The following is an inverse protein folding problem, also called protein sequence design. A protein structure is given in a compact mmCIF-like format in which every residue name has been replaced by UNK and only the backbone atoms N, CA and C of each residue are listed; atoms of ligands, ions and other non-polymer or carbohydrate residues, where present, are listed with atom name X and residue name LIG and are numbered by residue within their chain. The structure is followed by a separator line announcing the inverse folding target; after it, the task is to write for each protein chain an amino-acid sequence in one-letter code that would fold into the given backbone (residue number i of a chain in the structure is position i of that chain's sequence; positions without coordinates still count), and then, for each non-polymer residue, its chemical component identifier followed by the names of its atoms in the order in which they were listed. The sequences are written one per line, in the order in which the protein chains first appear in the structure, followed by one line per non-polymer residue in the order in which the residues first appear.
data_IF_171992061850
#
_entry.id   IF_171992061850
#
_cell.length_a   1.000
_cell.length_b   1.000
_cell.length_c   1.000
_cell.angle_alpha   90.00
_cell.angle_beta   90.00
_cell.angle_gamma   90.00
#
_symmetry.space_group_name_H-M   'P 1'
#
loop_
_entity.id
_entity.type
_entity.pdbx_description
1 polymer ?
#
# COMPACT_ATOMS: atom_id res chain seq x y z
N UNK A 1 -17.11 -9.58 20.98
CA UNK A 1 -16.51 -7.87 21.02
C UNK A 1 -17.65 -7.00 20.40
N UNK A 2 -18.59 -6.00 20.90
CA UNK A 2 -19.24 -5.12 20.24
C UNK A 2 -18.67 -4.72 19.51
N UNK A 3 -19.88 -4.18 18.86
CA UNK A 3 -19.73 -2.93 17.69
C UNK A 3 -19.14 -2.07 17.73
N UNK A 4 -18.98 -1.43 19.07
CA UNK A 4 -18.11 -0.53 19.50
C UNK A 4 -16.82 -0.16 19.84
N UNK A 5 -16.93 -1.58 20.34
CA UNK A 5 -15.20 -1.84 20.21
C UNK A 5 -14.49 -1.76 18.84
N UNK A 6 -14.94 -2.31 17.98
CA UNK A 6 -14.55 -2.02 16.39
C UNK A 6 -14.35 -1.20 15.97
N UNK A 7 -15.53 -0.18 16.21
CA UNK A 7 -15.34 1.20 15.38
C UNK A 7 -14.33 2.18 16.64
N UNK A 8 -14.33 1.91 17.55
CA UNK A 8 -12.87 2.63 18.77
C UNK A 8 -11.48 1.98 18.71
N UNK A 9 -11.55 0.68 17.17
CA UNK A 9 -10.13 0.58 17.00
C UNK A 9 -9.45 2.06 16.23
N UNK A 10 -8.36 2.20 16.88
CA UNK A 10 -7.91 3.45 16.23
C UNK A 10 -7.23 2.95 14.51
N UNK A 11 -7.74 3.24 14.09
CA UNK A 11 -7.13 2.60 12.44
C UNK A 11 -5.51 3.35 12.23
N UNK A 12 -5.50 4.44 12.78
CA UNK A 12 -3.71 4.55 12.66
C UNK A 12 -2.87 3.66 13.25
N UNK A 13 -3.73 3.63 14.52
CA UNK A 13 -2.40 2.56 15.02
C UNK A 13 -2.24 1.49 14.58
N UNK A 14 -3.34 0.70 14.07
CA UNK A 14 -3.56 -0.71 13.24
C UNK A 14 -2.61 0.02 11.93
N UNK A 15 -2.27 0.80 11.42
CA UNK A 15 -1.95 0.99 10.09
C UNK A 15 -0.91 1.87 10.00
N UNK A 16 0.04 1.31 11.16
CA UNK A 16 1.27 1.64 11.04
C UNK A 16 2.25 1.45 10.07
N UNK A 17 3.14 2.07 9.00
CA UNK A 17 3.68 2.40 8.03
C UNK A 17 4.90 1.13 8.18
N UNK A 18 5.51 1.67 9.56
CA UNK A 18 6.59 0.71 9.63
C UNK A 18 6.53 -0.75 10.12
N UNK A 19 5.49 -0.79 10.74
CA UNK A 19 4.88 -2.39 10.24
C UNK A 19 4.15 -3.11 9.05
N UNK A 20 3.53 -2.29 8.62
CA UNK A 20 3.29 -2.67 7.26
C UNK A 20 3.96 -2.52 5.98
N UNK A 21 5.49 -1.90 6.29
CA UNK A 21 6.82 -2.14 5.11
C UNK A 21 6.91 -3.16 5.00
N UNK A 22 7.24 -3.70 7.13
CA UNK A 22 7.74 -5.44 7.11
C UNK A 22 6.62 -6.73 6.49
N UNK A 23 5.22 -6.68 6.60
CA UNK A 23 3.62 -6.91 6.29
C UNK A 23 4.20 -7.31 4.69
N UNK A 24 4.73 -6.11 3.83
CA UNK A 24 4.30 -6.12 2.22
C UNK A 24 5.55 -7.01 1.87
N UNK A 25 7.18 -6.35 2.54
CA UNK A 25 8.09 -6.77 1.57
C UNK A 25 8.70 -8.15 2.02
N UNK A 26 7.90 -9.11 2.85
CA UNK A 26 8.04 -10.31 2.74
C UNK A 26 7.55 -11.00 1.71
N UNK A 27 6.25 -11.12 2.23
CA UNK A 27 5.28 -12.08 0.77
C UNK A 27 6.17 -11.35 -0.65
N UNK A 28 6.36 -9.50 -0.47
CA UNK A 28 6.63 -9.82 -2.06
C UNK A 28 8.27 -9.81 -2.66
N UNK A 29 9.21 -10.24 -1.27
CA UNK A 29 10.72 -10.44 -1.84
C UNK A 29 10.38 -12.17 -1.75
N UNK A 30 9.14 -12.82 -1.83
CA UNK A 30 9.44 -14.55 -1.50
C UNK A 30 8.21 -14.56 -3.25
N UNK A 31 7.58 -13.99 -2.86
CA UNK A 31 6.65 -14.62 -4.17
C UNK A 31 6.55 -13.37 -5.44
N UNK A 32 6.96 -12.14 -5.10
CA UNK A 32 6.83 -11.27 -6.42
C UNK A 32 8.54 -11.18 -7.18
N UNK A 33 9.67 -11.72 -6.05
CA UNK A 33 11.04 -12.05 -6.39
C UNK A 33 11.58 -13.31 -6.48
N UNK A 34 11.70 -13.82 -5.37
CA UNK A 34 12.80 -15.02 -5.36
C UNK A 34 12.32 -15.88 -6.03
N UNK A 35 10.86 -16.80 -5.68
CA UNK A 35 10.14 -17.61 -6.31
C UNK A 35 10.17 -17.99 -8.11
N UNK A 36 9.81 -16.69 -7.98
CA UNK A 36 9.43 -16.38 -9.91
C UNK A 36 11.03 -16.25 -10.22
N UNK A 37 12.15 -15.75 -9.96
CA UNK A 37 13.38 -15.78 -10.68
C UNK A 37 14.19 -17.23 -10.19
N UNK A 38 13.52 -18.07 -9.21
CA UNK A 38 14.23 -19.54 -9.48
C UNK A 38 13.70 -20.40 -10.79
N UNK A 39 12.46 -20.19 -10.73
CA UNK A 39 11.47 -20.84 -11.90
C UNK A 39 11.82 -20.20 -13.04
N UNK A 40 11.87 -18.97 -13.17
CA UNK A 40 12.54 -18.34 -14.82
C UNK A 40 13.83 -18.99 -15.21
N UNK A 41 13.71 -19.10 -16.95
CA UNK A 41 14.67 -18.71 -17.33
C UNK A 41 15.70 -17.54 -17.69
N UNK A 42 17.50 -17.20 -17.70
CA UNK A 42 17.41 -16.15 -17.60
C UNK A 42 17.23 -15.22 -18.61
N UNK A 43 16.77 -15.45 -20.06
CA UNK A 43 16.85 -14.85 -21.03
C UNK A 43 15.08 -14.63 -21.09
N UNK A 44 14.32 -15.26 -20.42
CA UNK A 44 12.88 -14.96 -19.97
C UNK A 44 12.09 -13.50 -19.55
N UNK A 45 11.10 -12.78 -20.08
CA UNK A 45 10.94 -11.79 -19.38
C UNK A 45 10.16 -12.13 -18.21
N UNK A 46 10.03 -13.04 -17.61
CA UNK A 46 9.49 -13.44 -16.07
C UNK A 46 10.75 -13.30 -15.52
N UNK A 47 11.89 -13.57 -15.48
CA UNK A 47 13.68 -13.25 -14.85
C UNK A 47 13.34 -11.99 -14.71
N UNK A 48 13.53 -10.63 -15.95
CA UNK A 48 13.27 -9.62 -15.48
C UNK A 48 12.49 -8.88 -14.73
N UNK A 49 11.23 -9.47 -14.85
CA UNK A 49 10.06 -9.13 -14.36
C UNK A 49 10.25 -9.41 -12.65
N UNK A 50 11.08 -10.74 -12.20
CA UNK A 50 11.08 -10.73 -10.95
C UNK A 50 12.59 -10.10 -10.40
N UNK A 51 13.42 -10.07 -11.07
CA UNK A 51 14.26 -8.74 -11.10
C UNK A 51 13.86 -7.44 -10.26
N UNK A 52 12.88 -7.25 -11.09
CA UNK A 52 12.47 -5.77 -10.68
C UNK A 52 11.99 -6.02 -9.38
N UNK A 53 10.71 -7.19 -9.33
CA UNK A 53 10.62 -7.57 -7.97
C UNK A 53 11.15 -7.54 -6.49
N UNK A 54 12.81 -7.83 -7.02
CA UNK A 54 13.78 -8.02 -6.23
C UNK A 54 14.13 -6.86 -5.59
N UNK A 55 14.53 -5.39 -6.94
CA UNK A 55 14.43 -4.44 -6.72
C UNK A 55 13.43 -3.15 -6.18
N UNK A 56 12.64 -3.77 -6.11
CA UNK A 56 11.05 -3.13 -5.33
C UNK A 56 11.60 -3.48 -4.10
N UNK A 57 11.78 -4.86 -3.75
CA UNK A 57 11.72 -5.03 -2.49
C UNK A 57 13.35 -4.31 -1.77
N UNK A 58 14.34 -3.86 -2.11
CA UNK A 58 15.48 -3.45 -1.99
C UNK A 58 14.74 -1.88 -1.55
N UNK A 59 14.20 -1.42 -2.65
CA UNK A 59 13.75 0.46 -2.00
C UNK A 59 12.46 -0.07 -0.75
N UNK A 60 12.10 -0.92 -0.35
CA UNK A 60 10.82 -1.25 0.65
C UNK A 60 11.64 -1.58 1.97
N UNK A 61 12.92 -1.97 1.77
CA UNK A 61 13.82 -2.26 2.84
C UNK A 61 14.58 -0.94 3.14
N UNK A 62 15.34 -0.31 1.93
CA UNK A 62 15.44 0.86 2.40
C UNK A 62 15.27 1.98 3.35
N UNK A 63 13.40 2.06 2.57
CA UNK A 63 12.55 3.20 3.57
C UNK A 63 12.79 2.78 5.20
N UNK A 64 12.17 1.39 5.15
CA UNK A 64 12.13 0.49 6.84
C UNK A 64 13.03 1.03 7.49
N UNK A 65 14.99 0.87 6.64
CA UNK A 65 15.57 1.27 7.55
C UNK A 65 16.68 2.62 7.88
N UNK A 66 16.44 3.18 6.52
CA UNK A 66 16.60 4.73 6.49
C UNK A 66 15.99 5.70 7.12
N UNK A 67 14.38 5.64 7.08
CA UNK A 67 14.01 6.64 7.00
C UNK A 67 12.62 6.76 8.48
N UNK A 68 12.09 7.79 8.51
CA UNK A 68 11.85 7.90 10.43
C UNK A 68 11.05 8.88 10.31
N UNK A 69 9.63 8.66 11.02
CA UNK A 69 8.83 9.94 11.14
C UNK A 69 7.67 10.17 10.21
N UNK A 70 7.74 11.63 9.92
CA UNK A 70 7.14 11.80 8.50
C UNK A 70 7.61 11.65 7.49
N UNK A 71 8.81 11.19 7.10
CA UNK A 71 9.73 11.09 6.12
C UNK A 71 10.01 9.13 5.78
N UNK A 72 9.64 8.65 6.82
CA UNK A 72 8.91 7.05 6.62
C UNK A 72 7.57 7.25 5.98
N UNK A 73 6.89 7.75 6.61
CA UNK A 73 5.34 7.82 6.43
C UNK A 73 5.49 8.42 4.43
N UNK A 74 5.69 9.19 4.16
CA UNK A 74 5.59 9.98 2.91
C UNK A 74 6.39 9.38 1.84
N UNK A 75 7.37 8.80 1.84
CA UNK A 75 8.18 7.70 1.52
C UNK A 75 7.36 6.19 1.07
N UNK A 76 7.28 5.94 2.37
CA UNK A 76 5.87 4.62 1.76
C UNK A 76 4.63 4.76 1.53
N UNK A 77 4.12 6.40 1.26
CA UNK A 77 2.39 6.42 0.43
C UNK A 77 3.33 6.71 -0.79
N UNK A 78 4.78 7.34 -1.31
CA UNK A 78 4.42 7.82 -2.69
C UNK A 78 4.86 6.25 -2.90
N UNK A 79 6.17 5.59 -2.86
CA UNK A 79 6.10 4.21 -3.26
C UNK A 79 4.95 3.06 -3.69
N UNK A 80 4.61 3.32 -2.40
CA UNK A 80 3.64 1.78 -2.38
C UNK A 80 2.43 2.79 -3.13
N UNK A 81 1.89 3.48 -3.33
CA UNK A 81 0.76 4.26 -3.30
C UNK A 81 0.95 3.79 -5.73
N UNK A 82 2.72 4.08 -5.78
CA UNK A 82 2.89 4.15 -7.39
C UNK A 82 2.78 2.62 -7.72
N UNK A 83 3.15 1.60 -7.06
CA UNK A 83 3.26 0.40 -7.28
C UNK A 83 1.76 0.22 -7.31
N UNK A 84 1.18 0.24 -6.44
CA UNK A 84 -0.68 0.04 -6.18
C UNK A 84 -1.41 0.77 -7.81
N UNK A 85 -1.21 2.38 -8.42
CA UNK A 85 -1.69 2.76 -9.22
C UNK A 85 -0.94 1.64 -10.44
N UNK A 86 0.50 1.66 -10.36
CA UNK A 86 0.78 0.39 -11.34
C UNK A 86 0.08 -0.95 -11.55
N UNK A 87 -0.01 -1.25 -10.58
CA UNK A 87 -0.65 -3.21 -10.54
C UNK A 87 -2.30 -2.55 -11.16
N UNK A 88 -3.13 -1.64 -10.45
CA UNK A 88 -4.35 -1.23 -11.12
C UNK A 88 -4.28 -1.04 -12.87
N UNK A 89 -3.14 -0.17 -13.26
CA UNK A 89 -3.09 0.16 -14.50
C UNK A 89 -2.59 -1.00 -15.76
N UNK A 90 -2.20 -1.66 -15.13
CA UNK A 90 -1.21 -3.19 -15.42
C UNK A 90 -2.62 -4.11 -15.45
N UNK A 91 -3.59 -4.24 -14.80
CA UNK A 91 -4.68 -5.07 -14.80
C UNK A 91 -5.90 -4.41 -15.65
N UNK A 92 -6.10 -3.24 -15.47
CA UNK A 92 -7.00 -2.22 -16.48
C UNK A 92 -6.29 -2.51 -18.21
N UNK A 93 -5.00 -2.55 -18.56
CA UNK A 93 -4.51 -2.72 -19.80
C UNK A 93 -4.16 -3.95 -20.40
N UNK A 94 -4.53 -5.38 -19.55
CA UNK A 94 -4.24 -6.35 -20.13
C UNK A 94 -5.81 -6.90 -20.37
N UNK A 95 -6.21 -6.77 -21.59
CA UNK A 95 -7.73 -7.71 -21.68
C UNK A 95 -8.07 -8.87 -21.52
N UNK A 96 -8.66 -9.28 -20.95
CA UNK A 96 -9.12 -10.64 -21.24
C UNK A 96 -8.63 -12.02 -19.77
N UNK A 97 -7.37 -11.22 -18.63
CA UNK A 97 -6.84 -12.70 -18.18
C UNK A 97 -7.14 -12.01 -16.78
N UNK A 98 -7.40 -11.16 -16.57
CA UNK A 98 -7.54 -10.90 -14.86
C UNK A 98 -8.62 -9.47 -14.13
N UNK A 99 -9.06 -8.80 -15.55
CA UNK A 99 -10.37 -7.77 -15.04
C UNK A 99 -10.84 -7.90 -16.13
N UNK A 100 -12.22 -8.09 -15.74
CA UNK A 100 -13.37 -7.89 -17.57
C UNK A 100 -14.51 -7.20 -16.86
N UNK A 101 -14.65 -5.77 -17.27
CA UNK A 101 -15.45 -5.23 -17.02
C UNK A 101 -16.44 -5.30 -17.82
N UNK A 102 -17.52 -5.60 -18.09
CA UNK A 102 -18.35 -5.58 -19.04
C UNK A 102 -20.08 -4.88 -18.59
N UNK A 103 -20.44 -3.90 -19.19
CA UNK A 103 -21.69 -2.79 -18.87
C UNK A 103 -22.28 -3.12 -20.00
N UNK A 104 -23.63 -4.30 -20.01
CA UNK A 104 -24.68 -4.04 -21.08
C UNK A 104 -25.76 -3.28 -20.76
N UNK A 105 -25.58 -1.74 -21.59
CA UNK A 105 -26.28 -0.76 -21.07
C UNK A 105 -27.91 -0.70 -21.96
N UNK A 106 -27.98 -2.09 -22.28
CA UNK A 106 -29.57 -1.97 -22.79
C UNK A 106 -30.34 -3.24 -21.24
N UNK A 107 -31.50 -3.12 -21.34
CA UNK A 107 -32.44 -3.71 -20.45
C UNK A 107 -32.35 -5.09 -20.90
N UNK A 108 -32.52 -6.42 -19.80
CA UNK A 108 -31.74 -6.21 -18.23
C UNK A 108 -30.73 -5.15 -18.09
N UNK A 109 -30.31 -4.51 -17.64
CA UNK A 109 -28.71 -4.23 -17.60
C UNK A 109 -28.18 -4.76 -16.43
N UNK A 110 -27.37 -5.73 -17.30
CA UNK A 110 -26.01 -6.41 -16.56
C UNK A 110 -24.84 -6.00 -16.34
N UNK A 111 -24.43 -6.37 -15.48
CA UNK A 111 -22.96 -5.53 -15.37
C UNK A 111 -22.01 -6.95 -14.92
N UNK A 112 -21.28 -7.33 -15.69
CA UNK A 112 -20.48 -9.01 -15.19
C UNK A 112 -18.95 -7.79 -14.42
N UNK A 113 -18.55 -8.55 -14.07
CA UNK A 113 -17.10 -8.01 -12.89
C UNK A 113 -16.72 -9.45 -12.66
N UNK A 114 -15.75 -9.99 -13.35
CA UNK A 114 -14.83 -10.09 -13.15
C UNK A 114 -13.72 -10.51 -12.61
N UNK A 115 -13.19 -10.86 -11.22
CA UNK A 115 -12.31 -10.49 -10.64
C UNK A 115 -10.98 -11.69 -10.18
N UNK A 116 -10.10 -11.47 -11.18
CA UNK A 116 -9.16 -12.99 -10.84
C UNK A 116 -8.47 -12.72 -8.96
N UNK A 117 -9.28 -13.37 -8.29
CA UNK A 117 -8.76 -14.09 -7.07
C UNK A 117 -6.70 -13.73 -6.66
N UNK A 118 -6.04 -13.90 -7.61
CA UNK A 118 -5.03 -14.18 -7.43
C UNK A 118 -3.97 -12.50 -7.60
N UNK A 119 -5.01 -11.75 -8.22
CA UNK A 119 -4.35 -10.40 -8.30
C UNK A 119 -5.06 -9.44 -6.51
N UNK A 120 -5.96 -10.04 -6.17
CA UNK A 120 -6.57 -9.75 -4.49
C UNK A 120 -5.25 -9.47 -3.69
N UNK A 121 -4.75 -10.60 -3.19
CA UNK A 121 -3.33 -10.15 -2.31
C UNK A 121 -2.19 -9.09 -2.28
N UNK A 122 -1.99 -9.26 -3.57
CA UNK A 122 -0.73 -7.96 -4.18
C UNK A 122 -1.82 -6.06 -4.13
N UNK A 123 -3.00 -6.48 -4.65
CA UNK A 123 -3.35 -5.24 -4.59
C UNK A 123 -3.68 -4.91 -2.94
N UNK A 124 -4.54 -5.58 -1.74
CA UNK A 124 -4.84 -5.06 -0.91
C UNK A 124 -3.50 -5.14 0.18
N UNK A 125 -2.56 -5.79 -0.17
CA UNK A 125 -1.33 -5.48 0.48
C UNK A 125 -0.62 -4.06 0.12
N UNK A 126 -0.38 -3.84 -0.65
CA UNK A 126 0.04 -2.74 -1.58
C UNK A 126 -1.02 -1.59 -1.53
N UNK A 127 -1.97 -1.48 -1.40
CA UNK A 127 -3.25 -0.74 -1.29
C UNK A 127 -3.43 -0.25 0.28
N UNK A 128 -3.11 -1.03 1.13
CA UNK A 128 -3.29 -1.08 2.59
C UNK A 128 -1.82 -0.11 2.88
N UNK A 129 -0.65 -0.88 2.30
CA UNK A 129 0.55 0.10 2.46
C UNK A 129 0.39 1.16 2.21
N UNK A 130 0.20 1.57 1.08
CA UNK A 130 -0.21 3.20 0.83
C UNK A 130 -0.76 4.07 1.41
N UNK A 131 -2.53 3.40 1.95
CA UNK A 131 -3.14 4.23 3.13
C UNK A 131 -2.37 4.09 4.57
N UNK A 132 -1.79 2.97 4.64
CA UNK A 132 -0.93 3.47 6.18
C UNK A 132 0.20 4.60 6.20
N UNK A 133 0.87 4.89 4.69
CA UNK A 133 1.56 5.99 4.41
C UNK A 133 1.41 7.38 4.53
N UNK A 134 -0.49 7.42 3.88
CA UNK A 134 -1.46 8.44 3.74
C UNK A 134 -1.83 8.86 4.97
N UNK A 135 -2.15 7.94 6.15
CA UNK A 135 -2.64 7.78 7.12
C UNK A 135 -1.44 8.91 8.42
N UNK A 136 -0.17 8.69 8.29
CA UNK A 136 0.60 9.22 9.06
C UNK A 136 1.31 10.52 8.17
N UNK A 137 1.23 10.96 7.04
CA UNK A 137 1.73 12.12 5.95
C UNK A 137 2.23 13.28 7.18
N UNK A 138 1.42 13.68 7.94
CA UNK A 138 1.57 14.55 8.68
C UNK A 138 2.88 14.14 10.01
N UNK A 139 2.94 13.01 10.34
CA UNK A 139 3.58 12.37 11.48
C UNK A 139 3.10 12.68 13.18
N UNK A 140 3.63 12.21 14.18
CA UNK A 140 3.37 13.00 15.42
C UNK A 140 3.79 14.49 15.84
N UNK A 141 4.61 14.76 14.56
CA UNK A 141 5.07 16.06 15.03
C UNK A 141 4.58 17.20 15.13
N UNK A 142 3.70 17.26 14.31
CA UNK A 142 3.12 18.50 14.19
C UNK A 142 1.80 18.58 15.13
N UNK A 143 1.57 17.41 15.57
CA UNK A 143 0.38 17.29 16.48
C UNK A 143 0.94 17.78 17.85
N UNK A 144 1.99 17.30 18.08
CA UNK A 144 3.07 18.08 19.12
C UNK A 144 3.27 19.42 19.31
N UNK A 145 3.72 20.31 18.42
CA UNK A 145 3.43 21.04 17.89
C UNK A 145 2.69 22.37 18.18
N UNK A 146 1.55 21.41 17.83
CA UNK A 146 -0.10 22.53 18.21
C UNK A 146 -0.27 22.60 19.55
N UNK A 147 -0.11 21.30 20.25
CA UNK A 147 -0.19 21.04 21.75
C UNK A 147 0.54 22.03 22.72
N UNK A 148 1.73 22.25 22.36
CA UNK A 148 2.66 23.07 22.68
C UNK A 148 2.47 24.77 22.49
N UNK A 149 1.84 25.06 21.58
CA UNK A 149 1.39 25.91 21.06
C UNK A 149 0.34 26.50 21.40
N UNK A 150 -0.47 25.79 21.56
CA UNK A 150 -1.92 25.96 22.79
C UNK A 150 -1.42 25.51 24.51
N UNK A 151 -0.70 25.27 24.59
CA UNK A 151 -0.36 25.24 25.73
C UNK A 151 0.63 26.70 26.38
N UNK A 152 1.19 27.07 25.44
CA UNK A 152 2.32 28.69 25.90
C UNK A 152 1.51 29.47 25.57
N UNK A 153 0.43 29.71 24.96
CA UNK A 153 -0.55 30.81 24.62
C UNK A 153 -1.23 31.21 26.46
N UNK A 154 -0.87 32.34 26.90
CA UNK A 154 -1.42 32.80 27.91
C UNK A 154 -3.14 32.94 28.24
N UNK A 155 -3.38 32.03 29.50
CA UNK A 155 -4.38 32.06 28.98
C UNK A 155 -5.17 33.78 29.62
N UNK A 156 -5.58 34.31 28.28
CA UNK A 156 -6.28 36.41 28.40
C UNK A 156 -7.25 36.64 29.44
N UNK A 157 -6.37 36.71 30.79
CA UNK A 157 -7.12 37.30 32.04
C UNK A 157 -7.85 38.57 31.60
N UNK A 158 -8.74 38.43 31.84
CA UNK A 158 -9.77 39.68 31.73
C UNK A 158 -10.18 39.75 32.87
#
# INVERSE_FOLDING_TARGET
MNLKQILDLDIRSLLNPKVWLIIVAIPHTLFGGLVPLMQSDIDSSYFTSASFGLLNTVVLLSIYFFTEGTSLSRMTAVVSGAVFVWLIAMVAMTPGDSFDFSAELAPPFLYKFNFDIELAPPLLLWGLLALSGILHWNGPQEERVSEEKDRSMPANSN
#
